data_IF_030635977368
#
_entry.id   IF_030635977368
#
_cell.length_a   1.000
_cell.length_b   1.000
_cell.length_c   1.000
_cell.angle_alpha   90.00
_cell.angle_beta   90.00
_cell.angle_gamma   90.00
#
_symmetry.space_group_name_H-M   'P 1'
#
loop_
_entity.id
_entity.type
_entity.pdbx_description
1 polymer ?
#
# COMPACT_ATOMS: atom_id res chain seq x y z
N UNK A 1 9.96 -7.28 -7.55
CA UNK A 1 9.65 -8.23 -6.25
C UNK A 1 9.91 -7.41 -5.17
N UNK A 2 8.70 -6.54 -4.73
CA UNK A 2 9.29 -6.35 -2.79
C UNK A 2 9.00 -7.08 -2.44
N UNK A 3 10.53 -7.48 -2.47
CA UNK A 3 10.99 -8.44 -1.16
C UNK A 3 11.26 -7.60 0.36
N UNK A 4 10.11 -7.15 0.66
CA UNK A 4 10.19 -6.54 2.25
C UNK A 4 9.80 -8.14 2.85
N UNK A 5 11.01 -8.62 2.94
CA UNK A 5 11.66 -9.66 4.22
C UNK A 5 10.65 -9.65 5.57
N UNK A 6 9.66 -10.07 5.64
CA UNK A 6 8.75 -9.87 7.15
C UNK A 6 9.28 -10.79 8.11
N UNK A 7 10.52 -10.29 8.79
CA UNK A 7 11.39 -10.68 9.62
C UNK A 7 11.97 -9.41 10.45
N UNK A 8 11.93 -9.57 11.79
CA UNK A 8 12.94 -8.71 12.67
C UNK A 8 14.42 -9.90 12.24
N UNK A 9 15.34 -8.80 12.20
CA UNK A 9 16.50 -8.91 11.37
C UNK A 9 16.96 -10.41 12.39
N UNK A 10 17.69 -11.21 12.26
CA UNK A 10 18.46 -12.03 13.07
C UNK A 10 19.43 -11.44 14.13
N UNK A 11 19.38 -11.84 15.55
CA UNK A 11 19.91 -11.10 16.26
C UNK A 11 22.00 -10.92 15.59
N UNK A 12 22.11 -9.84 15.37
CA UNK A 12 23.68 -9.64 15.05
C UNK A 12 23.52 -8.59 13.42
N UNK A 13 22.68 -9.01 12.34
CA UNK A 13 21.95 -8.22 11.51
C UNK A 13 21.85 -7.01 11.71
N UNK A 14 22.90 -6.15 10.64
CA UNK A 14 22.34 -5.23 11.21
C UNK A 14 21.15 -4.69 9.92
N UNK A 15 20.21 -3.76 10.75
CA UNK A 15 18.98 -3.64 9.23
C UNK A 15 19.19 -3.24 7.71
N UNK A 16 18.77 -3.76 7.33
CA UNK A 16 18.70 -3.38 5.84
C UNK A 16 18.64 -1.89 5.38
N UNK A 17 19.18 -0.98 5.02
CA UNK A 17 19.45 -0.03 3.85
C UNK A 17 18.29 -0.14 3.04
N UNK A 18 17.06 0.45 3.47
CA UNK A 18 16.08 0.78 2.70
C UNK A 18 15.67 1.59 1.41
N UNK A 19 17.13 3.01 1.55
CA UNK A 19 17.51 3.76 0.55
C UNK A 19 18.07 3.29 -0.21
N UNK A 20 19.47 2.32 0.32
CA UNK A 20 20.01 1.72 -1.04
C UNK A 20 19.03 0.62 -1.52
N UNK A 21 17.86 -0.41 -1.11
CA UNK A 21 16.88 -1.25 -1.22
C UNK A 21 16.29 -0.46 -2.67
N UNK A 22 15.61 0.52 -2.35
CA UNK A 22 14.54 1.14 -2.75
C UNK A 22 15.45 1.72 -4.40
N UNK A 23 16.69 2.68 -4.47
CA UNK A 23 17.42 3.07 -5.00
C UNK A 23 17.57 1.48 -6.42
N UNK A 24 18.10 0.24 -5.89
CA UNK A 24 18.60 -0.69 -6.85
C UNK A 24 16.79 -1.14 -7.26
N UNK A 25 15.77 -1.01 -6.46
CA UNK A 25 13.78 -1.75 -7.50
C UNK A 25 14.27 -0.26 -8.12
N UNK A 26 14.31 0.89 -8.13
CA UNK A 26 14.15 1.87 -8.83
C UNK A 26 15.15 1.75 -10.44
N UNK A 27 15.96 0.49 -10.29
CA UNK A 27 16.72 0.92 -11.65
C UNK A 27 16.48 -0.23 -12.19
N UNK A 28 15.58 -1.22 -11.74
CA UNK A 28 15.31 -2.62 -12.17
C UNK A 28 13.92 -2.53 -12.60
N UNK A 29 12.76 -1.33 -12.12
CA UNK A 29 11.83 -1.19 -12.41
C UNK A 29 11.38 -0.67 -13.78
N UNK A 30 10.32 -1.61 -14.58
CA UNK A 30 10.45 -1.32 -15.87
C UNK A 30 8.64 -0.15 -16.15
N UNK A 31 8.10 -0.49 -15.33
CA UNK A 31 6.48 0.47 -14.77
C UNK A 31 6.80 1.91 -14.65
N UNK A 32 6.67 2.49 -15.32
CA UNK A 32 7.13 4.21 -15.18
C UNK A 32 6.34 4.57 -13.19
N UNK A 33 5.58 4.33 -12.93
CA UNK A 33 4.83 4.44 -11.71
C UNK A 33 5.50 3.63 -10.55
N UNK A 34 5.94 2.78 -10.93
CA UNK A 34 6.81 1.83 -10.25
C UNK A 34 8.55 2.44 -9.88
N UNK A 35 8.81 2.91 -10.81
CA UNK A 35 10.33 3.42 -10.63
C UNK A 35 10.10 5.02 -10.03
N UNK A 36 9.37 5.71 -10.50
CA UNK A 36 8.60 6.67 -9.43
C UNK A 36 8.87 6.61 -7.96
N UNK A 37 7.43 5.85 -7.66
CA UNK A 37 7.77 5.35 -6.18
C UNK A 37 8.88 4.86 -5.64
N UNK A 38 9.90 3.77 -6.22
CA UNK A 38 11.06 3.72 -5.58
C UNK A 38 11.81 4.51 -5.99
N UNK A 39 12.11 5.53 -6.67
CA UNK A 39 12.94 6.37 -7.16
C UNK A 39 12.84 7.69 -5.66
N UNK A 40 11.35 7.73 -5.58
CA UNK A 40 11.08 8.63 -4.33
C UNK A 40 11.56 8.58 -2.75
N UNK A 41 12.27 7.71 -2.48
CA UNK A 41 13.13 6.89 -1.42
C UNK A 41 11.87 6.70 -0.49
N UNK A 42 12.82 6.16 0.90
CA UNK A 42 11.94 6.43 2.03
C UNK A 42 13.07 7.52 3.11
N UNK A 43 12.26 8.03 4.25
CA UNK A 43 12.86 9.10 5.02
C UNK A 43 14.18 8.22 5.65
N UNK A 44 15.11 9.07 6.25
CA UNK A 44 16.73 8.43 6.57
C UNK A 44 15.57 7.08 8.03
N UNK A 45 16.90 6.25 8.23
CA UNK A 45 16.63 5.57 9.32
C UNK A 45 16.87 6.29 10.56
N UNK A 46 17.62 7.33 10.67
CA UNK A 46 17.79 8.42 11.88
C UNK A 46 16.83 9.68 11.96
N UNK A 47 15.99 9.85 11.06
CA UNK A 47 15.05 10.52 10.87
C UNK A 47 14.10 10.54 11.66
N UNK A 48 14.09 11.84 12.84
CA UNK A 48 12.77 11.40 13.64
C UNK A 48 10.62 11.38 13.30
N UNK A 49 10.77 10.83 14.08
CA UNK A 49 9.00 10.66 13.47
C UNK A 49 8.42 11.99 12.74
N UNK A 50 8.94 12.75 13.84
CA UNK A 50 8.18 14.22 13.90
C UNK A 50 8.21 15.09 12.36
N UNK A 51 10.33 14.75 12.22
CA UNK A 51 10.10 15.02 10.94
C UNK A 51 9.95 14.37 9.46
N UNK A 52 9.22 13.06 10.00
CA UNK A 52 9.20 12.43 8.96
C UNK A 52 7.74 12.05 8.10
N UNK A 53 7.53 12.16 6.78
CA UNK A 53 6.36 12.48 6.35
C UNK A 53 5.49 11.25 6.48
N UNK A 54 4.62 11.07 6.92
CA UNK A 54 3.29 9.94 7.46
C UNK A 54 2.59 10.00 7.13
N UNK A 55 1.90 8.63 6.16
CA UNK A 55 0.62 8.06 5.95
C UNK A 55 0.14 6.98 6.58
N UNK A 56 -1.18 6.79 6.86
CA UNK A 56 -1.61 5.96 7.54
C UNK A 56 -2.52 5.55 6.22
N UNK A 57 -2.49 3.80 5.97
CA UNK A 57 -3.02 3.47 5.22
C UNK A 57 -4.17 2.20 5.32
N UNK A 58 -5.14 2.15 5.31
CA UNK A 58 -5.98 0.98 5.46
C UNK A 58 -6.74 0.50 4.22
N UNK A 59 -6.36 -0.99 4.22
CA UNK A 59 -7.59 -2.04 2.96
C UNK A 59 -8.37 -2.47 3.35
N UNK A 60 -9.45 -2.78 2.77
CA UNK A 60 -10.79 -3.26 2.73
C UNK A 60 -10.43 -4.37 1.67
N UNK A 61 -10.84 -6.17 2.03
CA UNK A 61 -10.40 -7.14 0.98
C UNK A 61 -11.84 -7.61 1.13
N UNK A 62 -12.28 -8.59 0.27
CA UNK A 62 -13.17 -9.99 0.11
C UNK A 62 -12.37 -11.14 0.85
N UNK A 63 -11.13 -10.95 1.88
CA UNK A 63 -10.90 -11.99 2.69
C UNK A 63 -9.59 -11.60 2.78
N UNK A 64 -8.67 -12.33 3.39
CA UNK A 64 -7.65 -12.38 3.77
C UNK A 64 -6.25 -13.20 3.21
N UNK A 65 -6.59 -13.99 2.44
CA UNK A 65 -5.67 -14.28 0.90
C UNK A 65 -5.49 -13.78 0.19
N UNK A 66 -3.94 -12.95 0.15
CA UNK A 66 -3.62 -12.21 -1.05
C UNK A 66 -3.93 -12.92 -2.71
N UNK A 67 -3.88 -13.87 -2.67
CA UNK A 67 -3.70 -15.20 -3.71
C UNK A 67 -5.52 -15.12 -4.53
N UNK A 68 -5.87 -14.90 -3.97
CA UNK A 68 -7.77 -15.69 -4.00
C UNK A 68 -8.57 -14.00 -3.64
N UNK A 69 -8.18 -13.19 -3.06
CA UNK A 69 -9.08 -12.56 -2.39
C UNK A 69 -8.58 -11.13 -2.94
N UNK A 70 -9.47 -10.02 -2.95
CA UNK A 70 -9.23 -8.37 -3.71
C UNK A 70 -9.72 -7.44 -3.01
N UNK A 71 -8.64 -6.43 -3.65
CA UNK A 71 -9.14 -4.78 -2.85
C UNK A 71 -10.22 -4.71 -2.31
N UNK A 72 -11.19 -3.90 -1.94
CA UNK A 72 -12.70 -3.31 -2.14
C UNK A 72 -12.47 -2.44 -1.71
N UNK A 73 -11.42 -1.33 -0.83
CA UNK A 73 -10.93 -0.06 -1.12
C UNK A 73 -10.38 0.16 -0.45
N UNK A 74 -9.40 1.72 -0.60
CA UNK A 74 -8.36 2.04 -0.41
C UNK A 74 -8.53 3.75 0.57
N UNK A 75 -8.20 3.06 2.14
CA UNK A 75 -7.88 4.66 2.62
C UNK A 75 -6.94 4.90 2.52
N UNK A 76 -6.65 5.90 2.94
CA UNK A 76 -5.41 6.96 3.19
C UNK A 76 -5.51 8.21 3.62
N UNK A 77 -4.65 8.55 5.02
CA UNK A 77 -4.67 9.70 5.64
C UNK A 77 -3.27 10.12 6.07
N UNK A 78 -2.84 11.48 4.80
CA UNK A 78 -1.35 11.55 5.72
C UNK A 78 -1.90 12.65 7.02
N UNK A 79 -0.60 12.45 7.71
CA UNK A 79 -0.21 13.02 9.41
C UNK A 79 0.85 13.24 9.61
N UNK A 80 0.89 14.30 11.29
CA UNK A 80 2.41 14.21 11.51
C UNK A 80 2.04 13.77 13.24
N UNK A 81 2.78 13.98 14.13
CA UNK A 81 2.69 13.36 15.96
C UNK A 81 1.45 14.51 16.03
N UNK A 82 1.51 15.40 15.29
CA UNK A 82 1.10 16.65 16.36
C UNK A 82 -0.56 16.65 15.32
N UNK A 83 -0.70 16.40 14.07
CA UNK A 83 -1.69 16.60 13.37
C UNK A 83 -2.35 15.52 12.21
N UNK A 84 -3.87 15.28 12.34
CA UNK A 84 -3.89 14.35 10.91
C UNK A 84 -4.73 15.28 10.09
N UNK A 85 -4.21 15.08 9.28
CA UNK A 85 -4.76 15.91 7.74
C UNK A 85 -5.78 15.38 7.19
N UNK A 86 -6.87 15.18 7.60
CA UNK A 86 -8.06 14.88 7.04
C UNK A 86 -8.99 15.66 5.43
N UNK A 87 -8.36 16.61 5.51
CA UNK A 87 -8.89 17.07 3.84
C UNK A 87 -8.05 17.01 3.12
N UNK A 88 -6.42 16.49 3.48
CA UNK A 88 -5.77 15.66 2.38
C UNK A 88 -6.32 13.80 1.96
N UNK A 89 -7.05 13.12 2.85
CA UNK A 89 -7.36 11.93 2.78
C UNK A 89 -8.09 12.00 1.97
N UNK A 90 -7.43 10.39 0.69
CA UNK A 90 -7.88 9.78 0.08
C UNK A 90 -8.88 8.36 0.72
N UNK A 91 -9.99 8.55 -0.19
CA UNK A 91 -10.93 7.21 -0.10
C UNK A 91 -10.90 6.73 -0.78
N UNK A 92 -10.95 5.50 -1.52
CA UNK A 92 -11.38 5.29 -2.86
C UNK A 92 -11.62 3.54 -2.75
N UNK A 93 -13.35 3.53 -3.23
CA UNK A 93 -13.50 1.77 -3.40
C UNK A 93 -13.65 1.41 -4.80
N UNK A 94 -13.02 0.47 -4.76
CA UNK A 94 -12.88 -0.47 -5.82
C UNK A 94 -13.40 -1.61 -6.50
N UNK A 95 -13.65 -1.75 -7.80
CA UNK A 95 -14.06 -2.99 -7.87
C UNK A 95 -13.36 -4.41 -8.06
N UNK A 96 -13.70 -5.52 -7.24
CA UNK A 96 -12.94 -6.40 -6.99
C UNK A 96 -13.07 -7.16 -7.95
N UNK A 97 -11.84 -8.17 -8.01
CA UNK A 97 -12.10 -8.99 -9.11
C UNK A 97 -12.34 -10.79 -8.48
N UNK A 98 -12.80 -10.73 -7.08
CA UNK A 98 -13.30 -11.98 -6.34
C UNK A 98 -14.55 -11.16 -6.20
N UNK A 99 -15.40 -12.09 -5.42
CA UNK A 99 -17.19 -11.87 -5.06
C UNK A 99 -17.17 -11.71 -3.29
N UNK A 100 -17.51 -10.77 -3.55
CA UNK A 100 -18.01 -10.08 -1.89
C UNK A 100 -19.13 -11.34 -1.25
N UNK A 101 -18.23 -11.52 0.32
CA UNK A 101 -19.12 -12.22 0.96
C UNK A 101 -19.70 -11.54 1.53
N UNK A 102 -20.69 -12.83 2.32
CA UNK A 102 -21.75 -11.90 2.79
C UNK A 102 -20.63 -11.12 4.76
N UNK A 103 -19.63 -12.35 4.27
CA UNK A 103 -19.19 -12.06 5.99
C UNK A 103 -18.43 -10.77 5.94
N UNK A 104 -17.64 -10.80 4.60
CA UNK A 104 -16.81 -9.06 4.06
C UNK A 104 -17.24 -8.03 4.63
N UNK A 105 -19.02 -8.08 3.80
CA UNK A 105 -19.57 -6.90 3.92
C UNK A 105 -20.05 -6.58 5.28
N UNK A 106 -20.20 -7.87 5.99
CA UNK A 106 -20.35 -7.29 7.67
C UNK A 106 -19.41 -6.71 8.18
N UNK A 107 -18.29 -7.16 7.97
CA UNK A 107 -17.03 -6.37 8.54
C UNK A 107 -17.04 -5.09 7.87
N UNK A 108 -16.22 -4.71 6.63
CA UNK A 108 -16.55 -2.93 6.37
C UNK A 108 -17.14 -2.60 5.61
N UNK A 109 -18.84 -2.91 5.25
CA UNK A 109 -20.16 -2.62 5.07
C UNK A 109 -19.60 -1.59 3.66
N UNK A 110 -19.04 -2.72 3.11
CA UNK A 110 -19.25 -2.09 1.36
C UNK A 110 -19.77 -3.22 0.83
N UNK A 111 -20.89 -2.55 0.43
CA UNK A 111 -22.32 -3.76 -0.38
C UNK A 111 -21.75 -3.66 -1.58
N UNK A 112 -22.95 -5.16 -2.50
CA UNK A 112 -22.84 -4.85 -3.83
C UNK A 112 -22.87 -4.04 -4.76
N UNK A 113 -23.66 -2.56 -3.70
CA UNK A 113 -24.40 -1.32 -4.48
C UNK A 113 -23.10 -0.37 -5.02
N UNK A 114 -22.05 -0.11 -4.10
CA UNK A 114 -21.26 0.58 -3.79
C UNK A 114 -20.03 0.26 -4.82
N UNK A 115 -19.99 -1.42 -4.96
CA UNK A 115 -18.85 -1.73 -5.91
C UNK A 115 -19.06 -1.45 -7.50
N UNK A 116 -20.44 -1.59 -7.41
CA UNK A 116 -21.09 -1.74 -8.92
C UNK A 116 -20.64 -0.52 -9.78
N UNK A 117 -20.44 0.46 -9.50
CA UNK A 117 -20.47 1.91 -10.38
C UNK A 117 -18.75 2.05 -10.00
N UNK A 118 -18.14 1.44 -9.39
CA UNK A 118 -16.64 1.74 -8.78
C UNK A 118 -15.86 1.26 -9.51
N UNK A 119 -14.51 2.01 -10.05
CA UNK A 119 -13.37 1.71 -10.63
C UNK A 119 -12.78 0.62 -10.71
N UNK A 120 -12.19 -0.27 -11.44
CA UNK A 120 -10.99 -1.38 -11.19
C UNK A 120 -9.45 -0.66 -10.65
N UNK A 121 -9.00 -1.57 -9.76
CA UNK A 121 -7.94 -1.39 -9.45
C UNK A 121 -6.90 -0.94 -10.00
N UNK A 122 -7.24 -1.17 -11.31
CA UNK A 122 -6.33 -0.58 -12.50
C UNK A 122 -6.16 0.95 -12.66
N UNK A 123 -6.86 1.23 -12.62
CA UNK A 123 -7.34 3.00 -12.76
C UNK A 123 -7.04 3.28 -11.52
N UNK A 124 -6.35 3.18 -10.60
CA UNK A 124 -6.34 3.88 -9.37
C UNK A 124 -5.14 3.51 -8.65
N UNK A 125 -4.56 2.29 -9.15
CA UNK A 125 -3.35 1.71 -8.47
C UNK A 125 -1.93 2.88 -8.91
N UNK A 126 -1.85 3.49 -9.86
CA UNK A 126 -0.85 4.82 -9.84
C UNK A 126 -0.95 6.36 -9.10
N UNK A 127 -2.11 6.18 -8.69
CA UNK A 127 -2.42 7.25 -7.97
C UNK A 127 -2.67 6.91 -6.11
N UNK A 128 -2.37 5.86 -5.86
CA UNK A 128 -2.21 4.99 -4.66
C UNK A 128 -0.64 5.55 -4.59
N UNK A 129 0.36 4.90 -5.64
CA UNK A 129 1.63 4.43 -5.68
C UNK A 129 2.43 6.31 -5.02
N UNK A 130 1.89 7.19 -6.28
CA UNK A 130 1.60 8.86 -6.06
C UNK A 130 1.72 9.12 -4.30
N UNK A 131 0.44 8.73 -3.55
CA UNK A 131 0.41 9.22 -2.45
C UNK A 131 0.99 8.50 -1.47
N UNK A 132 1.78 7.22 -1.50
CA UNK A 132 2.89 6.74 -0.40
C UNK A 132 4.18 6.95 -0.90
N UNK A 133 4.53 7.40 -2.24
CA UNK A 133 5.57 7.93 -2.53
C UNK A 133 6.57 8.98 -1.32
N UNK A 134 7.75 8.22 -0.98
CA UNK A 134 8.36 9.07 -0.37
C UNK A 134 8.67 9.24 1.26
N UNK A 135 7.15 8.74 1.62
CA UNK A 135 6.51 8.65 2.82
C UNK A 135 6.95 7.34 3.80
N UNK A 136 6.60 7.75 5.20
CA UNK A 136 6.91 6.48 6.11
C UNK A 136 5.16 5.93 6.09
N UNK A 137 4.86 4.66 5.58
CA UNK A 137 3.61 4.11 5.67
C UNK A 137 3.25 3.54 7.12
N UNK A 138 2.22 3.80 7.42
CA UNK A 138 1.85 3.58 8.69
C UNK A 138 0.15 2.25 8.85
N UNK A 139 0.21 1.39 8.95
CA UNK A 139 -0.25 0.16 8.55
C UNK A 139 -1.16 -0.43 9.73
N UNK A 140 -2.33 -1.38 10.32
CA UNK A 140 -2.40 -2.02 10.98
C UNK A 140 -1.57 -3.37 11.47
N UNK A 141 -1.91 -4.15 10.36
CA UNK A 141 -1.40 -5.73 9.66
C UNK A 141 -0.60 -5.66 8.41
N UNK A 142 0.90 -5.27 8.50
CA UNK A 142 1.45 -4.97 7.21
C UNK A 142 1.77 -6.07 6.52
N UNK A 143 0.83 -7.13 6.71
CA UNK A 143 1.37 -8.34 5.54
C UNK A 143 0.35 -8.42 5.25
N UNK A 144 -1.52 -7.95 5.33
CA UNK A 144 -2.38 -7.57 4.52
C UNK A 144 -2.22 -6.57 3.65
N UNK A 145 -1.80 -5.29 4.30
CA UNK A 145 -1.59 -4.09 3.34
C UNK A 145 -1.02 -4.38 2.08
N UNK A 146 0.60 -4.90 2.44
CA UNK A 146 1.81 -4.93 1.40
C UNK A 146 1.01 -6.07 0.48
N UNK A 147 0.80 -6.92 1.20
CA UNK A 147 0.44 -8.33 0.27
C UNK A 147 -0.27 -8.01 -0.94
N UNK A 148 -1.33 -7.37 -0.65
CA UNK A 148 -2.98 -6.73 -1.47
C UNK A 148 -2.11 -5.77 -2.58
N UNK A 149 -1.12 -5.00 -2.00
CA UNK A 149 -0.95 -3.73 -2.79
C UNK A 149 0.09 -4.54 -3.74
N UNK A 150 1.28 -5.34 -3.48
CA UNK A 150 2.34 -5.85 -4.26
C UNK A 150 1.68 -7.03 -5.36
N UNK A 151 0.15 -7.54 -4.45
CA UNK A 151 -0.30 -8.15 -5.59
C UNK A 151 -1.25 -7.22 -6.45
N UNK A 152 -1.50 -5.78 -6.78
CA UNK A 152 -2.46 -5.40 -7.37
C UNK A 152 -1.25 -4.70 -8.15
N UNK A 153 0.01 -4.47 -7.53
CA UNK A 153 0.96 -4.04 -8.62
C UNK A 153 1.18 -5.18 -9.43
N UNK A 154 1.39 -6.35 -9.33
CA UNK A 154 1.97 -7.41 -9.94
C UNK A 154 0.74 -7.81 -11.09
N UNK A 155 -0.60 -8.07 -10.91
CA UNK A 155 -1.51 -7.70 -11.73
C UNK A 155 -2.11 -7.10 -12.86
N UNK A 156 -1.33 -5.63 -12.37
CA UNK A 156 -1.90 -4.26 -13.14
C UNK A 156 -0.75 -3.67 -13.85
N UNK A 157 0.28 -3.77 -12.63
CA UNK A 157 1.75 -3.33 -14.15
C UNK A 157 2.73 -4.26 -14.62
N UNK A 158 2.30 -5.75 -13.83
CA UNK A 158 3.58 -6.51 -14.60
C UNK A 158 4.02 -6.45 -13.52
N UNK A 159 4.73 -6.45 -12.34
CA UNK A 159 5.81 -6.58 -11.52
C UNK A 159 5.31 -5.38 -10.29
N UNK A 160 6.02 -6.00 -9.29
CA UNK A 160 5.73 -5.66 -8.01
C UNK A 160 6.92 -5.56 -7.00
#
# INVERSE_FOLDING_TARGET
>A
MIRFTPGSPEPGQAPPDWQDQLAQLAEHAQHPALQAFYQAGCPAADCALDDAPLIALDIETTGLNTRHDAIVSLGMVPFSLERIRCRDALYQVVKPTSELSDESITFHRITHSDIHQAPRVASVIETVLEALAGKLVVVHYQAIERGFLDQACRQVLGEG
#
